data_IF_367462306719
#
_entry.id   IF_367462306719
#
_cell.length_a   1.000
_cell.length_b   1.000
_cell.length_c   1.000
_cell.angle_alpha   90.00
_cell.angle_beta   90.00
_cell.angle_gamma   90.00
#
_symmetry.space_group_name_H-M   'P 1'
#
loop_
_entity.id
_entity.type
_entity.pdbx_description
1 polymer ?
#
# COMPACT_ATOMS: atom_id res chain seq x y z
N UNK A 1 14.22 8.46 57.73
CA UNK A 1 13.80 8.13 56.31
C UNK A 1 14.58 7.13 55.52
N UNK A 2 13.91 5.86 55.09
CA UNK A 2 14.48 5.20 53.91
C UNK A 2 14.10 5.38 52.81
N UNK A 3 15.23 5.61 51.38
CA UNK A 3 14.94 5.47 50.41
C UNK A 3 15.00 4.40 49.55
N UNK A 4 13.79 3.86 49.46
CA UNK A 4 13.94 2.72 48.38
C UNK A 4 14.14 2.87 47.41
N UNK A 5 15.64 2.56 46.74
CA UNK A 5 15.92 2.89 45.53
C UNK A 5 15.29 1.55 44.42
N UNK A 6 14.04 1.95 43.65
CA UNK A 6 13.73 1.70 42.29
C UNK A 6 14.85 1.25 41.70
N UNK A 7 15.28 0.01 41.24
CA UNK A 7 16.02 -0.37 39.94
C UNK A 7 14.99 -0.59 38.67
N UNK A 8 15.15 0.06 37.73
CA UNK A 8 15.10 0.55 36.81
C UNK A 8 15.48 -0.84 35.37
N UNK A 9 14.46 -1.41 34.84
CA UNK A 9 15.10 -2.91 33.82
C UNK A 9 16.19 -1.84 32.63
N UNK A 10 16.72 -1.77 32.46
CA UNK A 10 17.77 -1.40 31.90
C UNK A 10 17.21 -1.11 29.68
N UNK A 11 17.27 -0.54 29.47
CA UNK A 11 17.48 -0.07 28.07
C UNK A 11 18.65 -0.80 26.89
N UNK A 12 18.17 -1.48 25.97
CA UNK A 12 19.18 -1.87 25.17
C UNK A 12 20.54 -0.91 24.96
N UNK A 13 21.53 -1.05 25.00
CA UNK A 13 22.84 -0.02 24.62
C UNK A 13 22.56 0.66 23.23
N UNK A 14 22.17 2.68 23.60
CA UNK A 14 21.92 3.00 22.43
C UNK A 14 23.99 3.22 21.47
N UNK A 15 23.81 2.70 20.15
CA UNK A 15 24.16 3.11 19.53
C UNK A 15 25.40 4.17 19.43
N UNK A 16 26.62 3.40 20.03
CA UNK A 16 27.65 5.02 20.19
C UNK A 16 28.24 4.88 18.50
N UNK A 17 28.63 6.18 18.32
CA UNK A 17 29.75 6.37 17.16
C UNK A 17 30.65 6.17 17.18
N UNK A 18 31.08 5.03 16.28
CA UNK A 18 32.41 4.33 16.24
C UNK A 18 33.53 4.78 15.12
N UNK A 19 34.27 4.53 15.58
CA UNK A 19 35.94 5.45 14.94
C UNK A 19 36.16 4.12 13.68
N UNK A 20 36.39 4.56 12.51
CA UNK A 20 36.96 4.03 11.26
C UNK A 20 38.06 2.69 11.16
N UNK A 21 37.83 1.49 11.54
CA UNK A 21 37.68 0.61 11.31
C UNK A 21 36.47 0.19 10.49
N UNK A 22 36.40 -0.30 8.96
CA UNK A 22 35.13 -0.90 8.21
C UNK A 22 34.56 -2.56 8.52
N UNK A 23 33.74 -2.47 9.96
CA UNK A 23 33.00 -3.46 10.66
C UNK A 23 32.61 -4.33 8.82
N UNK A 24 33.19 -5.65 8.73
CA UNK A 24 32.72 -6.01 7.19
C UNK A 24 31.27 -6.45 7.90
N UNK A 25 30.53 -6.06 6.60
CA UNK A 25 29.31 -6.28 6.65
C UNK A 25 28.67 -7.35 6.34
N UNK A 26 28.02 -7.78 6.75
CA UNK A 26 27.55 -9.07 5.93
C UNK A 26 25.58 -8.49 5.36
N UNK A 27 25.88 -8.91 4.37
CA UNK A 27 24.61 -9.05 3.25
C UNK A 27 24.50 -9.85 2.63
N UNK A 28 23.33 -9.83 1.36
CA UNK A 28 22.51 -10.94 0.59
C UNK A 28 22.87 -10.14 -0.80
N UNK A 29 23.19 -10.55 -1.61
CA UNK A 29 23.49 -10.21 -3.24
C UNK A 29 21.93 -10.89 -3.89
N UNK A 30 21.12 -10.50 -4.85
CA UNK A 30 20.37 -11.04 -5.53
C UNK A 30 21.47 -11.66 -6.79
N UNK A 31 20.62 -13.09 -7.12
CA UNK A 31 21.01 -13.76 -8.62
C UNK A 31 19.90 -14.39 -8.59
N UNK A 32 20.06 -14.97 -10.36
CA UNK A 32 18.95 -15.45 -11.36
C UNK A 32 18.66 -16.41 -10.75
N UNK A 33 17.45 -17.19 -10.31
CA UNK A 33 16.93 -18.51 -9.61
C UNK A 33 17.59 -19.66 -10.37
N UNK A 34 17.56 -19.51 -11.87
CA UNK A 34 18.12 -20.47 -12.88
C UNK A 34 19.51 -20.09 -12.77
N UNK A 35 20.22 -21.62 -12.53
CA UNK A 35 21.48 -21.65 -12.80
C UNK A 35 22.22 -21.75 -14.28
N UNK A 36 21.51 -21.41 -15.07
CA UNK A 36 21.65 -20.73 -16.22
C UNK A 36 22.69 -19.42 -16.48
N UNK A 37 23.86 -20.00 -17.58
CA UNK A 37 25.22 -18.58 -16.81
C UNK A 37 24.62 -17.61 -18.11
N UNK A 38 23.69 -17.79 -19.11
CA UNK A 38 23.71 -16.95 -20.55
C UNK A 38 22.56 -16.22 -20.12
N UNK A 39 21.57 -16.48 -18.84
CA UNK A 39 20.78 -15.29 -18.21
C UNK A 39 21.34 -13.99 -17.50
N UNK A 40 20.57 -12.91 -18.24
CA UNK A 40 20.76 -11.42 -18.00
C UNK A 40 20.18 -11.46 -16.16
N UNK A 41 21.06 -11.05 -15.52
CA UNK A 41 20.17 -10.81 -13.87
C UNK A 41 19.38 -9.55 -14.13
N UNK A 42 18.15 -9.33 -13.83
CA UNK A 42 17.21 -8.83 -13.48
C UNK A 42 16.72 -9.23 -12.07
N UNK A 43 16.65 -7.90 -11.73
CA UNK A 43 16.22 -7.17 -10.08
C UNK A 43 14.89 -8.11 -10.13
N UNK A 44 14.91 -8.58 -8.70
CA UNK A 44 13.34 -8.89 -8.22
C UNK A 44 12.08 -7.80 -8.14
N UNK A 45 12.68 -6.39 -8.28
CA UNK A 45 11.80 -5.47 -7.74
C UNK A 45 11.30 -5.14 -9.51
N UNK A 46 12.23 -5.48 -10.24
CA UNK A 46 11.98 -5.26 -11.94
C UNK A 46 10.66 -4.94 -12.42
N UNK A 47 9.90 -4.75 -12.87
CA UNK A 47 8.58 -4.71 -13.94
C UNK A 47 9.18 -4.59 -15.31
N UNK A 48 8.85 -5.29 -16.29
CA UNK A 48 9.72 -5.38 -17.41
C UNK A 48 8.62 -4.17 -18.43
N UNK A 49 9.24 -3.30 -18.91
CA UNK A 49 8.71 -2.61 -19.41
C UNK A 49 8.68 -2.40 -21.05
N UNK A 50 9.87 -2.68 -21.52
CA UNK A 50 9.99 -2.89 -23.01
C UNK A 50 9.47 -4.18 -23.97
N UNK A 51 9.95 -5.28 -22.69
CA UNK A 51 9.29 -6.77 -23.14
C UNK A 51 8.36 -7.54 -23.32
N UNK A 52 7.44 -7.05 -24.37
CA UNK A 52 6.01 -7.93 -23.92
C UNK A 52 6.13 -9.56 -23.37
N UNK A 53 7.05 -10.06 -23.78
CA UNK A 53 7.39 -11.79 -24.04
C UNK A 53 8.02 -11.67 -22.46
N UNK A 54 8.83 -11.45 -21.63
CA UNK A 54 9.17 -10.96 -20.27
C UNK A 54 8.00 -10.63 -19.55
N UNK A 55 7.17 -9.88 -19.90
CA UNK A 55 6.13 -9.10 -19.37
C UNK A 55 4.92 -10.54 -19.05
N UNK A 56 4.57 -11.01 -19.98
CA UNK A 56 3.90 -11.74 -19.85
C UNK A 56 3.94 -13.30 -19.38
N UNK A 57 5.21 -13.44 -19.58
CA UNK A 57 5.91 -14.75 -18.74
C UNK A 57 6.18 -14.25 -17.13
N UNK A 58 6.00 -13.03 -16.74
CA UNK A 58 5.85 -12.90 -15.45
C UNK A 58 4.73 -12.44 -14.94
N UNK A 59 3.80 -12.32 -15.86
CA UNK A 59 2.70 -11.08 -15.01
C UNK A 59 1.67 -12.53 -15.53
N UNK A 60 1.54 -13.10 -16.25
CA UNK A 60 0.66 -13.95 -16.92
C UNK A 60 0.79 -16.02 -16.72
N UNK A 61 2.19 -15.71 -16.94
CA UNK A 61 2.79 -17.22 -16.44
C UNK A 61 3.06 -17.43 -15.29
N UNK A 62 3.08 -16.73 -14.58
CA UNK A 62 3.43 -16.88 -12.58
C UNK A 62 4.67 -16.54 -13.00
N UNK A 63 5.75 -16.44 -13.51
CA UNK A 63 7.28 -16.35 -13.66
C UNK A 63 7.85 -15.17 -12.57
N UNK A 64 7.60 -15.55 -11.03
CA UNK A 64 7.52 -14.35 -10.18
C UNK A 64 8.08 -14.50 -8.55
N UNK A 65 8.57 -14.07 -7.89
CA UNK A 65 8.96 -14.03 -6.23
C UNK A 65 9.63 -15.65 -6.73
N UNK A 66 10.48 -16.50 -6.01
CA UNK A 66 11.52 -17.34 -6.03
C UNK A 66 11.99 -18.12 -7.40
N UNK A 67 10.64 -17.72 -8.15
CA UNK A 67 11.19 -18.26 -9.54
C UNK A 67 12.06 -17.20 -10.15
N UNK A 68 12.44 -15.97 -10.03
CA UNK A 68 13.11 -14.95 -10.47
C UNK A 68 14.63 -14.51 -9.96
N UNK A 69 14.19 -14.68 -8.72
CA UNK A 69 15.50 -14.81 -7.84
C UNK A 69 15.59 -15.72 -7.02
N UNK A 70 17.16 -15.68 -6.64
CA UNK A 70 17.60 -16.39 -5.04
C UNK A 70 18.30 -15.08 -4.80
N UNK A 71 18.72 -15.40 -3.43
CA UNK A 71 19.85 -14.95 -2.32
C UNK A 71 21.05 -16.14 -2.49
N UNK A 72 22.38 -15.22 -2.02
CA UNK A 72 23.21 -15.53 -1.66
C UNK A 72 24.13 -14.51 -0.91
N UNK A 73 24.43 -15.49 0.23
CA UNK A 73 25.30 -14.65 1.13
C UNK A 73 26.77 -13.97 0.59
N UNK A 74 26.93 -12.64 1.18
CA UNK A 74 28.03 -12.04 0.88
C UNK A 74 28.62 -11.15 2.03
N UNK A 75 29.69 -10.64 2.16
CA UNK A 75 30.28 -9.67 2.42
C UNK A 75 30.66 -8.23 2.10
N UNK A 76 30.10 -7.60 2.33
CA UNK A 76 31.15 -6.04 1.98
C UNK A 76 31.91 -5.24 2.29
N UNK A 77 32.99 -5.12 1.28
CA UNK A 77 34.47 -5.45 1.42
C UNK A 77 34.49 -3.31 1.36
N UNK A 78 33.83 -2.92 0.84
CA UNK A 78 33.91 -1.50 0.22
C UNK A 78 32.87 -0.84 -0.62
N UNK A 79 32.51 0.45 -0.61
CA UNK A 79 31.26 0.82 -0.84
C UNK A 79 32.09 2.24 -1.76
N UNK A 80 31.74 2.13 -2.80
CA UNK A 80 32.20 3.52 -4.06
C UNK A 80 30.97 3.94 -5.03
N UNK A 81 30.18 5.01 -4.68
CA UNK A 81 29.23 5.38 -5.75
C UNK A 81 28.27 4.53 -5.79
N UNK A 82 27.70 4.13 -6.62
CA UNK A 82 26.77 3.09 -7.20
C UNK A 82 27.00 1.70 -7.43
N UNK A 83 28.10 1.57 -6.59
CA UNK A 83 28.97 -0.48 -6.90
C UNK A 83 29.42 -0.46 -5.41
N UNK A 84 28.88 -1.47 -4.88
CA UNK A 84 29.96 -2.34 -3.80
C UNK A 84 30.88 -3.17 -4.19
N UNK A 85 32.10 -3.22 -3.88
CA UNK A 85 33.09 -4.75 -3.91
C UNK A 85 32.77 -5.50 -2.29
N UNK A 86 32.33 -6.84 -2.64
CA UNK A 86 32.05 -7.81 -2.28
C UNK A 86 32.81 -9.03 -2.21
N UNK A 87 33.01 -10.01 -1.03
CA UNK A 87 33.54 -11.33 -0.78
C UNK A 87 32.16 -12.02 -0.45
N UNK A 88 32.24 -13.25 -1.53
CA UNK A 88 30.98 -13.97 -1.66
C UNK A 88 31.55 -15.27 -2.05
N UNK A 89 31.64 -16.83 -1.66
CA UNK A 89 32.32 -17.82 -1.71
C UNK A 89 33.39 -17.88 -2.03
N UNK A 90 34.40 -17.24 -1.69
CA UNK A 90 35.89 -16.99 -1.28
C UNK A 90 36.57 -16.31 -2.49
N UNK A 91 35.25 -15.52 -3.44
CA UNK A 91 35.74 -14.91 -4.71
C UNK A 91 35.16 -13.11 -4.02
N UNK A 92 36.34 -12.42 -4.87
CA UNK A 92 35.65 -11.20 -5.11
C UNK A 92 35.13 -10.51 -6.13
N UNK A 93 34.20 -9.35 -5.90
CA UNK A 93 33.81 -8.94 -7.42
C UNK A 93 32.89 -7.60 -6.81
N UNK A 94 32.69 -6.70 -7.84
CA UNK A 94 32.12 -5.54 -7.86
C UNK A 94 30.34 -5.85 -8.36
N UNK A 95 29.70 -5.59 -7.91
CA UNK A 95 28.35 -5.09 -7.97
C UNK A 95 27.89 -4.21 -7.73
N UNK A 96 26.38 -3.68 -8.21
CA UNK A 96 25.76 -2.50 -7.97
C UNK A 96 25.20 -2.57 -6.86
N UNK A 97 24.87 -1.67 -5.76
CA UNK A 97 23.90 -1.47 -4.67
C UNK A 97 22.88 -2.09 -4.52
N UNK A 98 22.29 -2.12 -6.28
CA UNK A 98 20.90 -2.22 -5.45
C UNK A 98 20.61 -3.63 -6.18
N UNK A 99 21.62 -4.37 -6.14
CA UNK A 99 21.52 -5.97 -5.72
C UNK A 99 22.17 -6.23 -4.52
N UNK A 100 22.29 -5.69 -3.30
CA UNK A 100 22.72 -6.19 -2.08
C UNK A 100 21.07 -5.62 -1.44
N UNK A 101 20.81 -6.94 -0.98
CA UNK A 101 19.41 -6.98 -0.11
C UNK A 101 20.58 -6.82 1.49
N UNK A 102 19.98 -6.12 2.55
CA UNK A 102 19.96 -6.18 3.61
C UNK A 102 20.06 -7.04 4.41
N UNK A 103 21.36 -7.99 5.12
CA UNK A 103 21.05 -9.12 6.01
C UNK A 103 19.95 -9.58 6.45
N UNK A 104 19.11 -8.23 7.60
CA UNK A 104 18.10 -8.94 7.98
C UNK A 104 16.55 -8.63 7.41
N UNK A 105 16.75 -7.92 6.18
CA UNK A 105 15.54 -8.53 5.19
C UNK A 105 15.47 -9.85 4.10
N UNK A 106 17.29 -10.43 3.80
CA UNK A 106 16.90 -11.40 3.18
C UNK A 106 16.71 -12.90 4.62
N UNK A 107 17.06 -12.44 6.28
CA UNK A 107 16.30 -13.59 7.44
C UNK A 107 15.00 -13.57 6.95
N UNK A 108 14.50 -12.42 7.29
CA UNK A 108 13.16 -12.10 6.68
C UNK A 108 12.51 -13.14 5.86
N UNK A 109 13.01 -12.94 4.75
CA UNK A 109 12.68 -13.68 2.80
C UNK A 109 12.75 -15.23 3.40
N UNK A 110 14.26 -15.27 3.66
CA UNK A 110 14.10 -16.84 4.01
C UNK A 110 13.24 -17.63 4.92
N UNK A 111 12.59 -16.81 6.31
CA UNK A 111 11.69 -16.83 7.22
C UNK A 111 10.13 -17.10 6.68
N UNK A 112 9.80 -16.48 5.36
CA UNK A 112 8.69 -16.74 4.79
C UNK A 112 8.58 -17.59 3.27
N UNK A 113 10.03 -18.10 2.69
CA UNK A 113 10.19 -19.36 1.70
C UNK A 113 10.15 -20.60 2.56
N UNK A 114 10.74 -20.61 3.78
CA UNK A 114 10.84 -21.75 4.83
C UNK A 114 9.44 -23.03 4.35
N UNK A 115 7.82 -22.58 4.66
CA UNK A 115 6.40 -23.15 4.24
C UNK A 115 6.78 -23.32 2.82
N UNK A 116 7.58 -23.06 1.89
CA UNK A 116 7.38 -23.03 0.35
C UNK A 116 7.86 -24.34 -0.55
N UNK A 117 9.00 -24.92 0.85
CA UNK A 117 9.53 -25.39 -0.14
C UNK A 117 10.43 -25.60 -1.58
N UNK A 118 11.04 -24.22 -1.51
CA UNK A 118 11.68 -23.39 -2.32
C UNK A 118 12.77 -24.45 -2.43
N UNK A 119 13.12 -24.60 -4.28
CA UNK A 119 14.43 -25.21 -4.23
C UNK A 119 15.85 -25.01 -4.40
N UNK A 120 16.22 -23.68 -4.33
CA UNK A 120 17.22 -23.39 -4.33
C UNK A 120 17.37 -22.66 -2.61
N UNK A 121 16.35 -22.56 -2.07
CA UNK A 121 16.76 -22.48 -0.56
C UNK A 121 17.07 -23.86 0.16
N UNK A 122 17.86 -24.45 0.54
CA UNK A 122 18.86 -25.08 0.64
C UNK A 122 19.13 -25.20 2.32
N UNK A 123 19.63 -27.21 2.42
CA UNK A 123 20.30 -27.22 4.11
C UNK A 123 20.71 -25.67 4.36
N UNK A 124 22.22 -25.03 3.33
CA UNK A 124 23.09 -23.91 4.03
C UNK A 124 22.02 -22.95 4.36
N UNK A 125 21.21 -22.53 3.47
CA UNK A 125 20.36 -21.06 4.03
C UNK A 125 19.34 -20.90 4.98
N UNK A 126 19.06 -22.44 5.25
CA UNK A 126 18.12 -22.80 6.50
C UNK A 126 19.25 -22.98 7.64
N UNK A 127 20.30 -23.72 7.50
CA UNK A 127 21.29 -22.99 8.92
C UNK A 127 21.69 -21.94 9.30
N UNK A 128 22.09 -21.12 8.22
CA UNK A 128 22.34 -19.66 8.76
C UNK A 128 20.93 -18.76 9.60
N UNK A 129 19.81 -19.42 8.71
CA UNK A 129 17.93 -18.69 9.19
C UNK A 129 18.15 -19.29 10.98
N UNK A 130 18.47 -20.52 10.82
CA UNK A 130 18.29 -21.31 12.41
C UNK A 130 19.09 -21.09 13.35
N UNK A 131 20.67 -20.64 12.71
CA UNK A 131 21.30 -19.81 13.63
C UNK A 131 21.50 -18.36 14.12
N UNK A 132 20.58 -17.30 12.87
CA UNK A 132 20.26 -16.15 13.81
C UNK A 132 19.22 -16.36 14.40
N UNK A 133 18.29 -16.94 14.15
CA UNK A 133 17.33 -17.40 15.07
C UNK A 133 17.34 -17.69 16.61
N UNK A 134 19.04 -18.39 17.00
CA UNK A 134 19.03 -18.46 18.53
C UNK A 134 19.48 -17.74 18.58
N UNK A 135 20.14 -16.50 18.26
CA UNK A 135 20.69 -15.12 18.96
C UNK A 135 19.39 -14.32 19.30
N UNK A 136 18.33 -14.91 19.12
CA UNK A 136 17.32 -14.15 19.44
C UNK A 136 16.44 -14.32 20.41
N UNK A 137 15.67 -13.51 21.31
CA UNK A 137 14.82 -14.12 22.38
C UNK A 137 13.33 -15.10 21.79
N UNK A 138 13.40 -16.21 21.60
CA UNK A 138 12.50 -17.15 21.64
C UNK A 138 12.16 -17.72 20.04
N UNK A 139 13.86 -17.70 19.66
CA UNK A 139 14.19 -18.39 18.70
C UNK A 139 13.37 -17.79 17.02
N UNK A 140 13.33 -16.21 17.33
CA UNK A 140 12.29 -15.95 16.47
C UNK A 140 12.95 -14.69 15.56
N UNK A 141 12.94 -14.53 14.51
CA UNK A 141 12.63 -12.89 13.81
C UNK A 141 11.96 -12.10 14.35
N UNK A 142 11.80 -10.61 14.46
CA UNK A 142 10.73 -9.66 14.65
C UNK A 142 10.64 -9.12 13.13
N UNK A 143 9.42 -9.47 12.04
CA UNK A 143 9.47 -8.48 11.29
C UNK A 143 8.65 -7.32 11.59
N UNK A 144 7.79 -7.73 12.80
CA UNK A 144 6.81 -6.27 13.17
C UNK A 144 8.18 -5.33 13.43
N UNK A 145 9.12 -5.45 14.37
CA UNK A 145 10.26 -4.51 14.90
C UNK A 145 11.20 -4.03 14.14
N UNK A 146 11.62 -4.80 12.78
CA UNK A 146 12.08 -4.65 11.78
C UNK A 146 11.55 -3.17 10.82
N UNK A 147 9.85 -3.64 10.31
CA UNK A 147 9.72 -2.64 9.54
C UNK A 147 8.89 -1.28 10.64
N UNK A 148 9.04 -1.59 11.89
CA UNK A 148 8.81 -0.26 12.43
C UNK A 148 10.15 1.03 12.34
N UNK A 149 10.97 -0.02 12.38
CA UNK A 149 12.56 0.77 12.68
C UNK A 149 12.95 1.00 11.44
N UNK A 150 12.44 0.31 10.69
CA UNK A 150 13.71 0.80 8.89
C UNK A 150 12.51 1.09 7.92
N UNK A 151 11.06 0.41 7.96
CA UNK A 151 10.37 0.84 7.05
C UNK A 151 9.66 1.65 7.57
N UNK A 152 9.08 2.04 8.35
CA UNK A 152 8.28 3.11 8.61
C UNK A 152 8.11 4.57 8.16
N UNK A 153 9.15 5.11 7.41
CA UNK A 153 9.38 6.07 6.43
C UNK A 153 9.90 6.07 5.33
N UNK A 154 10.30 4.63 4.74
CA UNK A 154 10.82 4.32 3.89
C UNK A 154 10.34 3.07 2.90
N UNK A 155 9.95 3.13 1.62
CA UNK A 155 9.64 2.06 0.93
C UNK A 155 10.42 1.24 0.32
N UNK A 156 10.21 0.09 -0.24
CA UNK A 156 10.86 -0.26 -1.25
C UNK A 156 10.42 -0.63 -2.38
N UNK A 157 10.78 0.06 -3.25
CA UNK A 157 10.09 0.14 -4.87
C UNK A 157 10.72 -0.37 -5.87
N UNK A 158 9.91 -0.62 -6.74
CA UNK A 158 11.00 -0.90 -8.50
C UNK A 158 12.48 -0.25 -8.72
N UNK A 159 12.80 -0.36 -10.19
CA UNK A 159 14.07 0.08 -10.55
C UNK A 159 14.37 1.54 -10.35
N UNK A 160 13.59 2.58 -10.97
CA UNK A 160 12.92 3.66 -11.42
C UNK A 160 11.20 3.85 -11.33
N UNK A 161 10.91 4.91 -10.84
CA UNK A 161 9.98 5.41 -10.59
C UNK A 161 10.20 7.14 -10.70
N UNK A 162 8.83 7.97 -11.26
CA UNK A 162 8.90 9.46 -10.86
C UNK A 162 7.86 9.61 -9.92
N UNK A 163 6.99 10.35 -8.66
CA UNK A 163 6.44 10.65 -7.78
C UNK A 163 5.58 11.81 -8.39
N UNK A 164 4.52 11.87 -7.70
CA UNK A 164 3.88 12.87 -8.00
C UNK A 164 4.61 14.25 -7.89
N UNK A 165 5.71 14.32 -7.29
CA UNK A 165 6.65 15.88 -6.73
C UNK A 165 7.69 16.06 -8.12
N UNK A 166 7.44 15.11 -8.98
CA UNK A 166 8.78 14.77 -10.09
C UNK A 166 9.67 14.13 -9.39
N UNK A 167 10.03 13.59 -8.38
CA UNK A 167 11.32 13.30 -7.71
C UNK A 167 11.64 11.83 -8.16
N UNK A 168 12.54 11.86 -8.85
CA UNK A 168 12.94 10.24 -9.30
C UNK A 168 13.77 9.35 -7.93
N UNK A 169 12.70 8.16 -7.85
CA UNK A 169 13.59 7.23 -6.57
C UNK A 169 14.21 6.56 -7.40
N UNK A 170 14.87 5.35 -6.66
CA UNK A 170 15.40 3.66 -7.58
C UNK A 170 15.69 3.18 -6.33
N UNK A 171 15.04 1.82 -6.09
CA UNK A 171 14.49 0.86 -5.25
C UNK A 171 13.85 1.06 -3.91
N UNK A 172 14.09 2.63 -3.11
CA UNK A 172 13.62 2.52 -1.94
C UNK A 172 13.37 4.33 -2.33
N UNK A 173 12.19 4.40 -1.66
CA UNK A 173 11.71 5.82 -1.69
C UNK A 173 11.76 6.38 -0.05
N UNK A 174 12.51 7.04 0.01
CA UNK A 174 12.95 7.79 1.66
C UNK A 174 11.92 9.05 2.02
N UNK A 175 11.58 9.35 3.74
CA UNK A 175 11.24 10.43 3.92
C UNK A 175 9.89 10.31 3.61
N UNK A 176 8.90 9.31 3.27
CA UNK A 176 7.27 8.99 3.22
C UNK A 176 6.90 9.94 4.55
N UNK A 177 6.13 11.13 4.23
CA UNK A 177 6.06 12.34 5.28
C UNK A 177 4.62 11.47 6.32
N UNK A 178 4.86 11.61 6.97
CA UNK A 178 3.94 11.49 8.55
C UNK A 178 3.39 12.46 8.88
N UNK A 179 4.01 13.84 8.50
CA UNK A 179 3.06 15.11 9.02
C UNK A 179 2.82 16.00 7.75
N UNK A 180 1.19 15.88 7.28
CA UNK A 180 0.78 16.73 6.92
C UNK A 180 -0.62 16.28 7.13
N UNK A 181 -1.19 17.42 7.86
CA UNK A 181 -2.64 17.03 7.94
C UNK A 181 -3.67 17.56 6.87
N UNK A 182 -3.27 16.87 6.06
CA UNK A 182 -3.71 16.08 4.94
C UNK A 182 -4.67 14.89 4.67
N UNK A 183 -5.38 14.42 6.36
CA UNK A 183 -6.58 13.96 6.09
C UNK A 183 -6.97 14.39 4.97
N UNK A 184 -7.18 13.63 3.93
CA UNK A 184 -8.07 14.35 2.73
C UNK A 184 -9.32 14.21 3.06
N UNK A 185 -10.07 15.72 3.26
CA UNK A 185 -11.49 15.47 4.13
C UNK A 185 -12.23 14.67 3.06
N UNK A 186 -12.94 13.50 3.39
CA UNK A 186 -13.72 12.28 3.02
C UNK A 186 -15.05 13.29 1.64
N UNK A 187 -14.49 13.19 0.79
CA UNK A 187 -15.48 14.11 -0.40
C UNK A 187 -14.56 15.44 -1.20
N UNK A 188 -13.40 15.30 -0.57
CA UNK A 188 -12.50 16.08 -1.63
C UNK A 188 -11.95 15.90 -2.68
N UNK A 189 -11.72 16.19 -4.27
CA UNK A 189 -12.52 15.77 -5.18
C UNK A 189 -10.91 15.75 -5.47
N UNK A 190 -10.08 15.58 -5.23
CA UNK A 190 -8.44 15.68 -6.24
C UNK A 190 -8.95 15.09 -7.75
N UNK A 191 -9.24 15.87 -8.59
CA UNK A 191 -9.56 16.11 -10.12
C UNK A 191 -8.46 15.06 -10.83
N UNK A 192 -8.40 13.41 -10.70
CA UNK A 192 -8.00 12.66 -11.26
C UNK A 192 -8.81 11.35 -10.98
N UNK A 193 -8.59 10.92 -12.68
CA UNK A 193 -9.64 9.49 -12.78
C UNK A 193 -9.36 8.10 -12.10
N UNK A 194 -9.20 8.14 -10.78
CA UNK A 194 -9.11 7.07 -10.12
C UNK A 194 -8.96 7.58 -8.68
N UNK A 195 -9.54 7.15 -7.97
CA UNK A 195 -10.10 8.01 -6.83
C UNK A 195 -9.91 6.89 -6.15
N UNK A 196 -8.66 6.55 -4.78
CA UNK A 196 -8.67 5.76 -4.00
C UNK A 196 -9.37 6.18 -2.64
N UNK A 197 -9.83 5.13 -2.05
CA UNK A 197 -10.82 5.84 -0.84
C UNK A 197 -9.93 5.38 0.45
N UNK A 198 -9.46 4.23 0.38
CA UNK A 198 -8.65 4.30 1.48
C UNK A 198 -7.55 2.90 1.13
N UNK A 199 -6.52 3.02 2.33
CA UNK A 199 -5.56 1.90 2.51
C UNK A 199 -5.36 0.95 3.56
N UNK A 200 -6.20 -0.31 2.96
CA UNK A 200 -6.51 -0.87 4.54
C UNK A 200 -5.47 -2.02 4.78
N UNK A 201 -4.78 -2.53 3.92
CA UNK A 201 -3.49 -3.38 4.17
C UNK A 201 -1.99 -3.16 3.58
N UNK A 202 -1.03 -3.84 4.43
CA UNK A 202 0.14 -3.80 4.00
C UNK A 202 0.75 -4.45 3.44
N UNK A 203 2.05 -5.11 2.33
CA UNK A 203 2.33 -6.44 2.12
C UNK A 203 4.54 -5.98 2.49
N UNK A 204 5.31 -5.71 3.79
CA UNK A 204 6.20 -5.99 3.28
C UNK A 204 6.85 -6.62 2.21
N UNK A 205 8.08 -6.33 1.83
CA UNK A 205 8.89 -6.82 0.85
C UNK A 205 8.90 -8.36 0.77
N UNK A 206 9.39 -9.04 0.88
CA UNK A 206 9.38 -10.65 1.70
C UNK A 206 8.18 -11.46 1.47
N UNK A 207 7.43 -10.31 2.36
CA UNK A 207 5.91 -10.98 2.04
C UNK A 207 5.64 -10.86 0.58
N UNK A 208 5.19 -9.79 0.14
CA UNK A 208 5.25 -9.19 -1.07
C UNK A 208 6.06 -10.20 -2.29
N UNK A 209 6.52 -10.79 -2.00
CA UNK A 209 7.81 -11.77 -3.03
C UNK A 209 7.29 -12.81 -3.47
N UNK A 210 6.54 -13.57 -2.06
CA UNK A 210 6.21 -14.77 -2.20
C UNK A 210 4.70 -14.59 -1.93
N UNK A 211 4.27 -13.43 -2.44
CA UNK A 211 2.33 -13.45 -2.20
C UNK A 211 2.02 -13.57 -3.84
N UNK A 212 1.29 -14.71 -4.17
CA UNK A 212 0.92 -15.25 -5.54
C UNK A 212 0.58 -14.34 -6.67
N UNK A 213 -0.34 -12.82 -6.14
CA UNK A 213 -0.29 -11.80 -6.97
C UNK A 213 0.07 -10.86 -7.09
N UNK A 214 1.36 -10.61 -6.23
CA UNK A 214 2.18 -9.29 -6.24
C UNK A 214 3.35 -9.95 -6.74
N UNK A 215 4.47 -10.74 -6.18
CA UNK A 215 5.82 -11.59 -6.69
C UNK A 215 6.76 -10.48 -6.97
N UNK A 216 6.84 -9.60 -6.51
CA UNK A 216 7.73 -8.43 -7.15
C UNK A 216 8.40 -7.95 -5.06
N UNK A 217 9.74 -7.95 -5.06
CA UNK A 217 10.56 -7.38 -3.60
C UNK A 217 10.25 -6.13 -3.35
N UNK A 218 8.82 -6.02 -3.55
CA UNK A 218 8.36 -3.92 -3.43
C UNK A 218 7.59 -3.88 -2.20
N UNK A 219 7.42 -3.38 -1.40
CA UNK A 219 6.35 -2.59 -0.41
C UNK A 219 4.79 -2.39 -1.39
N UNK A 220 3.74 -3.55 -1.03
CA UNK A 220 2.72 -3.41 -1.32
C UNK A 220 1.86 -3.12 -0.42
N UNK A 221 0.42 -2.33 -1.36
CA UNK A 221 -0.11 -2.08 -0.35
C UNK A 221 -1.77 -2.33 -0.95
N UNK A 222 -2.74 -2.02 0.15
CA UNK A 222 -3.87 -3.10 -0.26
C UNK A 222 -5.19 -1.56 -0.57
N UNK A 223 -5.19 -1.24 -1.70
CA UNK A 223 -5.78 0.23 -2.08
C UNK A 223 -7.42 -0.71 -2.62
N UNK A 224 -8.32 0.36 -1.26
CA UNK A 224 -9.50 0.18 -1.65
C UNK A 224 -10.32 1.20 -2.66
N UNK A 225 -10.68 1.47 -3.56
CA UNK A 225 -10.68 2.20 -4.75
C UNK A 225 -12.62 2.79 -4.62
N UNK A 226 -12.70 3.69 -5.02
CA UNK A 226 -13.75 4.32 -4.53
C UNK A 226 -14.81 4.75 -6.11
N UNK A 227 -16.02 4.93 -5.14
CA UNK A 227 -17.14 4.68 -6.49
C UNK A 227 -16.77 5.00 -7.92
N UNK A 228 -17.06 4.81 -9.07
CA UNK A 228 -18.41 3.24 -8.84
C UNK A 228 -17.25 1.92 -8.42
N UNK A 229 -15.51 1.88 -8.93
CA UNK A 229 -14.62 1.03 -8.98
C UNK A 229 -14.91 0.04 -7.19
N UNK A 230 -15.48 0.87 -6.43
CA UNK A 230 -15.27 0.05 -5.34
C UNK A 230 -16.81 -0.58 -4.74
N UNK A 231 -17.17 -1.39 -5.42
CA UNK A 231 -18.61 -2.18 -5.75
C UNK A 231 -17.89 -3.36 -6.78
N UNK A 232 -16.73 -3.02 -7.64
CA UNK A 232 -16.51 -4.23 -8.72
C UNK A 232 -15.35 -4.97 -8.07
N UNK A 233 -15.94 -6.75 -8.28
CA UNK A 233 -15.39 -7.67 -7.56
C UNK A 233 -14.04 -7.95 -8.51
N UNK A 234 -12.93 -7.27 -7.87
CA UNK A 234 -11.89 -7.79 -8.50
C UNK A 234 -11.08 -9.13 -7.94
N UNK A 235 -11.62 -9.96 -7.19
CA UNK A 235 -10.80 -11.14 -6.66
C UNK A 235 -10.30 -12.34 -8.07
N UNK A 236 -10.84 -11.87 -9.60
CA UNK A 236 -10.19 -12.83 -10.85
C UNK A 236 -8.96 -11.72 -11.24
N UNK A 237 -8.41 -10.34 -11.21
CA UNK A 237 -7.87 -9.69 -11.47
C UNK A 237 -6.58 -10.16 -11.09
N UNK A 238 -5.54 -9.66 -11.77
CA UNK A 238 -4.01 -10.14 -11.68
C UNK A 238 -3.38 -9.88 -10.32
N UNK A 239 -3.88 -8.20 -10.12
CA UNK A 239 -3.65 -7.80 -8.83
C UNK A 239 -4.77 -7.61 -7.51
N UNK A 240 -5.80 -8.58 -8.17
CA UNK A 240 -7.03 -8.68 -7.34
C UNK A 240 -6.70 -9.09 -5.37
N UNK A 241 -8.10 -8.44 -4.65
CA UNK A 241 -7.70 -9.41 -3.28
C UNK A 241 -9.48 -10.01 -3.43
N UNK A 242 -9.47 -11.55 -2.98
CA UNK A 242 -10.10 -11.83 -2.78
C UNK A 242 -11.45 -11.47 -1.73
N UNK A 243 -10.22 -10.85 -0.55
CA UNK A 243 -10.73 -10.82 0.95
C UNK A 243 -11.70 -9.21 1.29
N UNK A 244 -11.33 -8.38 0.42
CA UNK A 244 -12.44 -6.92 0.29
C UNK A 244 -12.38 -6.41 -1.07
N UNK A 245 -14.41 -6.84 -1.13
CA UNK A 245 -14.56 -5.70 -2.54
C UNK A 245 -14.07 -4.21 -2.79
N UNK A 246 -13.87 -4.11 -3.81
CA UNK A 246 -13.38 -3.13 -4.23
C UNK A 246 -12.05 -2.82 -4.39
N UNK A 247 -11.18 -3.69 -4.14
CA UNK A 247 -9.24 -3.32 -3.52
C UNK A 247 -8.41 -4.61 -4.63
N UNK A 248 -7.27 -3.73 -4.52
CA UNK A 248 -6.46 -4.31 -5.37
C UNK A 248 -5.16 -3.91 -4.63
N UNK A 249 -3.99 -4.88 -4.75
CA UNK A 249 -2.52 -5.12 -4.35
C UNK A 249 -1.98 -3.90 -5.69
N UNK A 250 -1.28 -2.77 -4.52
CA UNK A 250 -0.59 -1.49 -5.70
C UNK A 250 0.36 -1.45 -5.20
N UNK A 251 1.92 -1.41 -5.54
CA UNK A 251 3.03 -1.16 -5.08
C UNK A 251 3.04 0.08 -5.01
N UNK A 252 4.11 0.22 -4.29
CA UNK A 252 4.33 1.99 -3.69
C UNK A 252 4.35 3.10 -4.53
N UNK A 253 5.11 2.35 -5.67
CA UNK A 253 5.04 3.66 -6.90
C UNK A 253 4.12 4.13 -7.95
N UNK A 254 2.60 2.89 -7.58
CA UNK A 254 2.07 3.69 -8.40
C UNK A 254 0.74 4.26 -7.79
N UNK A 255 1.38 4.61 -6.15
CA UNK A 255 0.27 5.58 -5.38
C UNK A 255 1.19 6.74 -4.99
N UNK A 256 0.07 7.66 -5.78
CA UNK A 256 0.79 8.99 -5.08
C UNK A 256 1.34 9.20 -4.18
N UNK A 257 2.13 10.85 -3.63
CA UNK A 257 2.97 11.21 -2.42
C UNK A 257 1.39 11.92 -1.30
N UNK A 258 0.54 12.11 -2.08
CA UNK A 258 -0.37 12.55 -0.98
C UNK A 258 -1.13 11.54 -0.10
N UNK A 259 -0.55 10.26 -0.34
CA UNK A 259 -1.31 9.19 -0.02
C UNK A 259 -0.54 8.52 1.15
N UNK A 260 1.17 9.31 1.30
CA UNK A 260 2.26 8.78 2.36
C UNK A 260 1.25 8.80 3.68
N UNK A 261 0.52 9.50 4.60
CA UNK A 261 0.06 9.70 5.91
C UNK A 261 -1.33 7.83 5.72
N UNK A 262 -2.08 7.51 4.83
CA UNK A 262 -2.63 6.53 4.72
C UNK A 262 -1.60 4.86 4.72
N UNK A 263 -0.69 5.25 4.20
CA UNK A 263 0.49 3.89 3.67
C UNK A 263 1.50 4.08 4.98
N UNK A 264 1.52 5.15 5.67
CA UNK A 264 2.00 5.15 7.11
C UNK A 264 1.14 4.35 8.36
N UNK A 265 0.00 4.61 8.05
CA UNK A 265 -1.55 4.56 9.05
C UNK A 265 -1.58 2.67 9.18
N UNK A 266 -1.51 2.53 7.26
CA UNK A 266 -1.26 0.71 7.09
C UNK A 266 -0.19 0.12 7.15
N UNK A 267 1.06 0.94 7.29
CA UNK A 267 2.28 0.20 8.16
C UNK A 267 1.89 0.25 9.38
N UNK A 268 1.59 0.77 10.14
CA UNK A 268 1.43 1.01 11.72
C UNK A 268 0.24 -0.15 12.10
N UNK A 269 -0.94 -0.50 11.06
CA UNK A 269 -2.07 -1.17 11.31
C UNK A 269 -1.01 -2.98 11.01
N UNK A 270 -0.40 -3.08 10.66
CA UNK A 270 0.13 -4.36 9.62
C UNK A 270 1.14 -4.34 11.34
N UNK A 271 2.12 -3.56 11.24
CA UNK A 271 3.19 -4.11 12.50
C UNK A 271 2.16 -4.30 13.85
N UNK A 272 1.39 -3.83 14.01
CA UNK A 272 0.21 -4.23 15.63
C UNK A 272 -0.11 -5.36 15.12
N UNK A 273 -0.69 -5.65 14.41
CA UNK A 273 -1.43 -6.88 13.43
C UNK A 273 -0.06 -8.20 13.91
N UNK A 274 0.69 -7.99 13.64
CA UNK A 274 2.24 -8.91 13.13
C UNK A 274 2.84 -9.11 14.70
N UNK A 275 2.91 -8.09 15.55
CA UNK A 275 3.01 -8.38 16.95
C UNK A 275 2.43 -8.98 17.53
N UNK A 276 0.62 -8.99 17.66
CA UNK A 276 0.00 -9.99 17.87
C UNK A 276 -0.20 -11.17 17.51
N UNK A 277 0.59 -11.66 16.44
CA UNK A 277 0.58 -12.52 15.73
C UNK A 277 2.30 -13.37 16.66
N UNK A 278 3.10 -12.90 16.53
CA UNK A 278 4.59 -13.39 17.33
C UNK A 278 4.33 -13.63 18.63
N UNK A 279 3.68 -12.40 19.20
CA UNK A 279 2.81 -13.33 20.61
C UNK A 279 2.22 -14.55 20.77
N UNK A 280 1.37 -14.46 20.23
CA UNK A 280 0.35 -15.91 20.13
C UNK A 280 1.11 -16.65 20.01
N UNK A 281 2.42 -16.84 18.79
CA UNK A 281 3.27 -17.77 18.18
C UNK A 281 3.98 -18.08 19.76
N UNK A 282 4.28 -16.88 20.11
CA UNK A 282 5.06 -17.31 21.84
C UNK A 282 4.77 -17.98 22.54
N UNK A 283 3.41 -17.47 23.15
CA UNK A 283 2.54 -17.98 23.99
C UNK A 283 2.68 -19.78 23.98
N UNK A 284 1.89 -20.01 22.50
CA UNK A 284 1.90 -21.83 22.19
C UNK A 284 2.72 -21.83 22.26
N UNK A 285 3.76 -21.75 21.83
CA UNK A 285 5.39 -22.90 22.33
C UNK A 285 5.54 -22.59 23.78
N UNK A 286 4.95 -21.98 24.71
CA UNK A 286 5.71 -21.99 26.01
C UNK A 286 3.95 -22.89 26.28
N UNK A 287 3.07 -23.00 25.77
CA UNK A 287 1.84 -23.68 26.22
C UNK A 287 2.03 -25.38 26.06
N UNK A 288 2.90 -25.44 24.61
CA UNK A 288 3.25 -26.69 24.45
C UNK A 288 4.47 -27.11 25.44
N UNK A 289 5.14 -26.85 25.30
CA UNK A 289 6.52 -27.23 26.05
C UNK A 289 6.26 -27.44 27.37
N UNK A 290 5.34 -26.40 28.10
CA UNK A 290 4.80 -27.01 29.57
C UNK A 290 3.49 -28.04 29.37
N UNK A 291 2.81 -28.48 28.68
CA UNK A 291 2.34 -29.55 28.39
C UNK A 291 2.70 -30.61 28.35
N UNK A 292 3.99 -31.14 27.92
CA UNK A 292 4.78 -31.83 27.56
C UNK A 292 5.32 -32.12 28.82
N UNK A 293 6.11 -31.21 29.30
CA UNK A 293 6.32 -31.44 31.08
C UNK A 293 5.26 -32.28 32.41
N UNK A 294 4.13 -31.60 32.01
CA UNK A 294 3.17 -32.97 32.98
C UNK A 294 3.01 -34.29 32.20
N UNK A 295 2.64 -34.14 30.87
CA UNK A 295 2.62 -35.42 30.76
C UNK A 295 3.80 -36.38 30.91
N UNK A 296 5.13 -36.01 31.88
CA UNK A 296 5.95 -37.00 31.91
C UNK A 296 6.20 -36.89 33.87
N UNK A 297 5.25 -36.23 34.34
CA UNK A 297 5.20 -36.86 35.84
C UNK A 297 4.10 -37.78 36.34
N UNK A 298 3.28 -38.41 35.45
CA UNK A 298 2.34 -38.73 35.61
C UNK A 298 2.71 -40.20 35.66
N UNK A 299 3.51 -40.93 35.68
CA UNK A 299 4.10 -42.01 34.86
C UNK A 299 4.61 -42.86 36.47
N UNK A 300 4.57 -42.30 37.59
CA UNK A 300 5.55 -42.61 38.80
C UNK A 300 4.82 -42.85 39.82
N UNK A 301 3.77 -42.72 40.04
CA UNK A 301 2.87 -42.46 41.38
C UNK A 301 1.27 -43.50 41.29
N UNK A 302 1.25 -44.51 41.57
CA UNK A 302 0.18 -45.24 41.98
C UNK A 302 -0.04 -44.79 43.08
N UNK A 303 -0.77 -43.89 42.88
CA UNK A 303 -1.96 -43.46 44.79
C UNK A 303 -3.22 -43.43 44.50
N UNK A 304 -4.27 -43.63 45.09
CA UNK A 304 -5.84 -43.68 44.45
C UNK A 304 -6.36 -42.27 44.95
N UNK A 305 -7.67 -41.90 43.40
CA UNK A 305 -7.92 -40.57 43.60
C UNK A 305 -8.96 -40.60 44.31
N UNK A 306 -8.85 -39.55 45.13
CA UNK A 306 -9.95 -38.50 46.12
C UNK A 306 -10.84 -37.75 44.85
N UNK A 307 -11.81 -38.54 44.99
CA UNK A 307 -13.23 -37.50 43.89
C UNK A 307 -13.45 -35.85 44.22
N UNK A 308 -12.71 -35.03 43.50
CA UNK A 308 -13.49 -33.65 43.63
C UNK A 308 -14.25 -33.18 42.78
N UNK A 309 -15.19 -32.19 43.21
CA UNK A 309 -16.55 -32.15 42.67
C UNK A 309 -16.60 -30.72 41.80
N UNK A 310 -17.34 -31.14 40.62
CA UNK A 310 -17.33 -30.40 39.30
C UNK A 310 -17.87 -28.67 39.48
N UNK A 311 -17.09 -27.67 39.49
CA UNK A 311 -17.54 -26.15 38.93
C UNK A 311 -18.63 -26.15 38.50
N UNK A 312 -19.90 -25.27 38.29
CA UNK A 312 -20.94 -25.15 37.58
C UNK A 312 -19.79 -23.57 36.73
N UNK A 313 -20.58 -23.25 36.04
CA UNK A 313 -20.08 -22.76 34.92
C UNK A 313 -20.53 -21.37 34.72
N UNK A 314 -19.95 -20.76 35.07
CA UNK A 314 -20.51 -19.12 34.98
C UNK A 314 -22.00 -18.31 34.06
N UNK A 315 -22.71 -18.08 33.58
CA UNK A 315 -23.47 -17.78 32.91
C UNK A 315 -22.68 -16.25 32.06
N UNK A 316 -22.98 -15.96 30.71
CA UNK A 316 -22.60 -15.12 29.82
C UNK A 316 -23.09 -14.01 30.19
N UNK A 317 -22.54 -12.40 30.08
CA UNK A 317 -22.97 -11.68 30.35
C UNK A 317 -23.61 -10.14 29.10
N UNK A 318 -25.23 -9.96 29.24
CA UNK A 318 -25.75 -9.24 28.26
C UNK A 318 -24.83 -8.31 27.38
N UNK A 319 -25.27 -8.33 26.16
CA UNK A 319 -24.90 -7.09 25.41
C UNK A 319 -24.68 -5.77 25.55
N UNK A 320 -23.76 -4.84 25.67
CA UNK A 320 -24.40 -3.51 25.23
C UNK A 320 -24.70 -2.78 24.68
N UNK A 321 -25.85 -2.07 24.71
CA UNK A 321 -26.43 -1.30 23.36
C UNK A 321 -25.89 0.26 24.07
N UNK A 322 -25.59 0.43 22.58
CA UNK A 322 -24.59 1.79 22.63
C UNK A 322 -25.21 3.37 22.90
N UNK A 323 -24.94 3.80 24.16
CA UNK A 323 -26.14 5.01 24.84
C UNK A 323 -25.83 6.43 24.35
N UNK A 324 -25.23 6.32 23.21
CA UNK A 324 -25.48 8.13 22.73
C UNK A 324 -26.01 8.07 21.45
N UNK A 325 -27.11 8.86 21.38
CA UNK A 325 -27.88 9.40 20.28
C UNK A 325 -26.35 10.10 19.39
N UNK A 326 -26.24 10.62 18.39
CA UNK A 326 -25.34 11.26 17.44
C UNK A 326 -25.99 12.51 17.08
N UNK A 327 -25.63 13.58 17.16
CA UNK A 327 -26.06 14.84 17.13
C UNK A 327 -26.36 14.89 15.70
N UNK A 328 -27.13 15.48 15.24
CA UNK A 328 -27.67 15.52 13.31
C UNK A 328 -27.38 16.68 12.66
N UNK A 329 -26.82 17.72 13.36
CA UNK A 329 -26.88 19.16 13.12
C UNK A 329 -25.88 19.21 12.18
N UNK A 330 -24.68 18.56 11.79
CA UNK A 330 -23.56 18.98 11.09
C UNK A 330 -24.22 18.11 9.46
N UNK A 331 -25.01 17.36 9.46
CA UNK A 331 -25.63 16.83 8.09
C UNK A 331 -26.95 17.85 7.87
N UNK A 332 -27.19 18.57 8.84
CA UNK A 332 -28.28 19.31 8.29
C UNK A 332 -27.41 21.03 7.06
N UNK A 333 -26.40 20.83 7.49
CA UNK A 333 -25.65 22.32 7.19
C UNK A 333 -24.69 21.77 5.83
N UNK A 334 -24.64 20.27 5.56
CA UNK A 334 -24.35 19.87 4.87
C UNK A 334 -25.74 19.97 3.12
N UNK A 335 -27.00 19.32 3.74
CA UNK A 335 -27.95 19.57 2.85
C UNK A 335 -28.60 21.01 2.62
N UNK A 336 -28.32 22.15 3.02
CA UNK A 336 -28.14 23.08 2.43
C UNK A 336 -27.94 23.82 1.03
N UNK A 337 -26.37 23.30 1.08
CA UNK A 337 -25.63 23.54 0.27
C UNK A 337 -25.82 22.99 -1.20
N UNK A 338 -27.03 21.84 -1.53
CA UNK A 338 -27.29 20.83 -2.39
C UNK A 338 -28.68 21.77 -2.85
N UNK A 339 -28.68 22.65 -2.72
CA UNK A 339 -29.78 24.02 -3.08
C UNK A 339 -28.99 24.69 -4.08
N UNK A 340 -27.35 24.65 -4.85
CA UNK A 340 -27.28 25.54 -5.13
C UNK A 340 -25.79 24.08 -6.63
N UNK A 341 -26.91 23.74 -7.17
CA UNK A 341 -26.13 22.81 -7.92
C UNK A 341 -26.03 23.70 -9.24
N UNK A 342 -24.72 23.38 -10.16
CA UNK A 342 -24.35 23.94 -11.23
C UNK A 342 -25.14 24.29 -12.86
N UNK A 343 -26.44 23.88 -12.39
CA UNK A 343 -27.34 23.93 -13.81
C UNK A 343 -28.36 24.75 -13.00
N UNK A 344 -28.27 26.31 -12.42
CA UNK A 344 -28.46 27.44 -12.46
C UNK A 344 -27.89 28.28 -13.39
N UNK A 345 -28.98 28.56 -14.69
CA UNK A 345 -28.97 29.52 -15.43
C UNK A 345 -29.39 30.76 -15.02
N UNK A 346 -29.02 31.45 -14.85
CA UNK A 346 -29.92 32.26 -14.07
C UNK A 346 -30.83 33.08 -15.33
N UNK A 347 -32.55 33.56 -14.52
CA UNK A 347 -33.11 34.10 -15.79
C UNK A 347 -32.55 35.64 -16.16
N UNK A 348 -31.03 35.76 -15.59
CA UNK A 348 -30.86 36.99 -16.29
C UNK A 348 -29.55 36.83 -17.02
N UNK A 349 -29.03 35.73 -17.44
CA UNK A 349 -27.83 35.28 -17.76
C UNK A 349 -27.55 36.03 -19.54
N UNK A 350 -28.43 36.15 -19.79
CA UNK A 350 -28.58 36.98 -21.41
C UNK A 350 -28.47 38.09 -20.79
N UNK A 351 -28.44 39.07 -19.49
CA UNK A 351 -28.50 40.53 -19.30
C UNK A 351 -27.13 40.45 -18.90
N UNK A 352 -26.73 39.64 -17.67
CA UNK A 352 -24.89 39.33 -17.69
C UNK A 352 -23.86 39.65 -18.87
N UNK A 353 -24.44 38.33 -19.77
CA UNK A 353 -23.80 38.69 -21.08
C UNK A 353 -23.62 39.87 -21.89
N UNK A 354 -24.63 40.69 -21.89
CA UNK A 354 -24.71 41.54 -22.49
C UNK A 354 -24.56 42.82 -21.56
N UNK A 355 -24.79 42.71 -20.44
CA UNK A 355 -24.16 44.11 -19.40
C UNK A 355 -23.28 44.06 -19.45
N UNK A 356 -22.34 43.11 -19.35
CA UNK A 356 -20.80 42.94 -18.54
C UNK A 356 -19.70 43.32 -19.21
N UNK A 357 -20.14 43.25 -20.63
CA UNK A 357 -19.34 43.23 -22.15
C UNK A 357 -19.13 41.90 -22.21
N UNK A 358 -19.81 40.99 -21.83
CA UNK A 358 -18.98 39.37 -21.59
C UNK A 358 -17.54 39.47 -21.06
N UNK A 359 -17.80 38.30 -20.11
CA UNK A 359 -16.90 38.03 -19.13
C UNK A 359 -15.46 37.63 -19.48
N UNK A 360 -15.34 37.64 -21.54
CA UNK A 360 -14.26 36.93 -21.61
C UNK A 360 -13.59 38.43 -23.17
N UNK A 361 -13.91 39.55 -22.31
CA UNK A 361 -13.68 40.66 -23.38
C UNK A 361 -12.45 41.11 -22.54
N UNK A 362 -11.20 40.64 -23.14
CA UNK A 362 -9.80 40.72 -22.44
C UNK A 362 -9.18 39.69 -22.34
N UNK A 363 -9.77 38.61 -21.66
CA UNK A 363 -9.11 37.12 -22.28
C UNK A 363 -8.09 36.78 -23.23
N UNK A 364 -6.96 36.09 -22.94
CA UNK A 364 -5.37 36.19 -24.29
C UNK A 364 -5.98 34.91 -24.85
N UNK A 365 -6.51 35.41 -25.89
CA UNK A 365 -6.54 34.46 -27.32
C UNK A 365 -5.25 33.61 -27.77
N UNK A 366 -4.52 33.94 -28.00
CA UNK A 366 -2.94 33.79 -28.36
C UNK A 366 -2.30 33.63 -27.39
N UNK A 367 -1.03 32.68 -27.09
CA UNK A 367 0.07 32.51 -26.40
C UNK A 367 0.97 33.98 -25.98
N UNK A 368 0.80 35.31 -27.18
CA UNK A 368 1.64 36.41 -27.37
C UNK A 368 0.47 37.01 -26.05
N UNK A 369 -0.46 36.95 -25.68
CA UNK A 369 -1.69 38.05 -25.12
C UNK A 369 -1.50 37.20 -23.47
N UNK A 370 -0.77 35.82 -23.00
CA UNK A 370 -0.96 36.18 -21.65
C UNK A 370 0.21 37.27 -21.13
N UNK A 371 -0.21 37.42 -19.76
CA UNK A 371 1.45 38.17 -19.17
C UNK A 371 2.88 37.68 -19.04
N UNK A 372 4.05 38.11 -19.08
CA UNK A 372 5.10 37.63 -19.35
C UNK A 372 5.49 36.72 -17.79
N UNK A 373 5.61 35.31 -17.92
CA UNK A 373 6.12 34.46 -16.97
C UNK A 373 4.87 33.38 -16.95
N UNK A 374 3.56 33.57 -17.30
CA UNK A 374 2.37 32.69 -17.85
C UNK A 374 2.20 32.46 -19.48
N UNK A 375 1.80 31.02 -19.21
CA UNK A 375 2.00 30.73 -20.47
C UNK A 375 0.51 29.90 -20.74
N UNK A 376 -0.04 29.36 -21.76
CA UNK A 376 -0.90 28.39 -21.91
C UNK A 376 -1.06 27.26 -21.63
N UNK A 377 -1.64 26.32 -20.94
CA UNK A 377 -1.96 25.14 -20.74
C UNK A 377 -1.23 24.46 -21.81
N UNK A 378 -0.59 23.04 -21.93
CA UNK A 378 -0.47 22.04 -22.85
C UNK A 378 -0.50 20.95 -22.75
N UNK A 379 -1.92 20.49 -23.42
CA UNK A 379 -2.16 21.44 -25.03
C UNK A 379 -3.06 22.51 -24.97
N UNK A 380 -2.36 23.41 -25.69
CA UNK A 380 -3.51 24.72 -25.51
C UNK A 380 -4.62 24.99 -25.40
N UNK A 381 -5.01 25.70 -24.20
CA UNK A 381 -6.26 26.35 -24.54
C UNK A 381 -6.67 27.30 -26.12
N UNK A 382 -7.89 26.74 -26.55
CA UNK A 382 -8.00 27.42 -27.60
C UNK A 382 -7.66 26.57 -28.20
N UNK A 383 -8.16 25.89 -29.09
CA UNK A 383 -7.74 24.70 -30.38
C UNK A 383 -7.10 25.59 -31.57
N UNK A 384 -7.93 26.93 -31.35
CA UNK A 384 -7.28 28.00 -32.71
C UNK A 384 -8.49 29.34 -32.48
N UNK A 385 -8.44 30.52 -33.35
CA UNK A 385 -9.19 31.99 -32.93
C UNK A 385 -10.25 31.39 -32.99
N UNK A 386 -11.32 30.61 -33.21
CA UNK A 386 -12.55 30.75 -32.79
C UNK A 386 -12.47 29.26 -32.60
N UNK A 387 -12.08 28.58 -31.50
CA UNK A 387 -11.91 27.31 -31.18
C UNK A 387 -12.34 27.99 -29.74
N UNK A 388 -14.01 28.09 -29.24
CA UNK A 388 -14.02 27.73 -27.59
C UNK A 388 -14.52 27.18 -26.77
N UNK A 389 -13.37 25.96 -27.01
CA UNK A 389 -13.22 24.70 -25.93
C UNK A 389 -12.93 24.94 -24.57
N UNK A 390 -12.84 26.34 -24.20
CA UNK A 390 -13.26 26.22 -22.64
C UNK A 390 -14.16 26.64 -21.67
N UNK A 391 -15.12 25.58 -22.80
CA UNK A 391 -17.01 25.48 -22.79
C UNK A 391 -17.77 25.09 -21.55
N UNK A 392 -17.17 24.38 -20.90
CA UNK A 392 -17.56 23.72 -19.35
C UNK A 392 -19.04 24.95 -18.58
N UNK A 393 -18.83 26.17 -19.04
CA UNK A 393 -19.41 27.30 -18.51
C UNK A 393 -20.59 27.78 -19.44
N UNK A 394 -20.66 27.65 -20.90
CA UNK A 394 -21.79 28.18 -21.46
C UNK A 394 -23.14 27.16 -21.68
N UNK A 395 -24.14 27.39 -21.56
CA UNK A 395 -25.75 26.61 -21.81
C UNK A 395 -25.23 26.31 -22.86
N UNK A 396 -25.06 24.95 -23.24
CA UNK A 396 -25.29 24.04 -24.51
C UNK A 396 -26.15 24.61 -25.22
N UNK A 397 -25.79 24.80 -26.50
CA UNK A 397 -26.99 24.63 -27.51
C UNK A 397 -27.35 23.33 -28.28
N UNK A 398 -29.10 23.67 -28.47
CA UNK A 398 -29.89 22.01 -28.59
C UNK A 398 -29.19 21.14 -29.52
N UNK A 399 -28.15 21.49 -30.90
CA UNK A 399 -27.63 20.33 -31.60
C UNK A 399 -26.19 19.94 -31.41
N UNK A 400 -25.82 21.00 -29.89
CA UNK A 400 -24.56 19.84 -29.15
C UNK A 400 -24.92 19.11 -28.04
N UNK A 401 -26.19 18.87 -27.37
CA UNK A 401 -27.23 18.12 -26.68
C UNK A 401 -27.97 17.06 -27.56
N UNK A 402 -27.95 17.25 -29.03
CA UNK A 402 -29.04 16.08 -29.39
C UNK A 402 -28.11 15.61 -31.08
N UNK A 403 -26.58 15.20 -30.26
CA UNK A 403 -26.05 14.29 -30.89
C UNK A 403 -26.59 12.96 -31.02
N UNK A 404 -26.66 11.88 -32.42
CA UNK A 404 -27.14 11.00 -32.71
C UNK A 404 -26.62 10.00 -32.07
N UNK A 405 -25.66 10.13 -31.25
CA UNK A 405 -24.90 8.66 -30.68
C UNK A 405 -25.18 9.16 -29.18
N UNK A 406 -25.67 10.72 -28.67
CA UNK A 406 -26.46 10.73 -27.45
C UNK A 406 -28.12 10.55 -27.40
N UNK A 407 -28.51 9.59 -28.93
CA UNK A 407 -30.21 9.60 -28.38
C UNK A 407 -29.98 8.10 -29.05
N UNK A 408 -29.77 7.36 -28.09
CA UNK A 408 -29.91 5.39 -27.82
C UNK A 408 -31.35 5.57 -27.88
N UNK A 409 -32.15 4.79 -28.40
CA UNK A 409 -33.77 4.81 -28.31
C UNK A 409 -34.00 4.32 -27.21
N UNK A 410 -33.26 3.40 -26.62
CA UNK A 410 -33.66 2.50 -25.07
C UNK A 410 -33.35 3.47 -24.21
N UNK A 411 -32.01 4.14 -24.21
CA UNK A 411 -31.64 4.66 -23.01
C UNK A 411 -32.52 5.68 -22.76
N UNK A 412 -33.12 6.88 -23.83
CA UNK A 412 -33.69 7.54 -24.22
C UNK A 412 -35.47 7.02 -23.31
N UNK A 413 -35.76 5.92 -24.00
CA UNK A 413 -36.78 5.64 -23.16
C UNK A 413 -36.97 5.11 -21.94
N UNK A 414 -35.96 4.63 -21.42
CA UNK A 414 -35.62 4.46 -19.83
C UNK A 414 -35.36 5.66 -19.12
N UNK A 415 -35.02 6.65 -19.91
CA UNK A 415 -35.23 7.96 -19.16
C UNK A 415 -36.01 8.64 -19.06
N UNK A 416 -37.26 8.92 -20.30
CA UNK A 416 -38.31 8.94 -19.98
C UNK A 416 -39.33 8.54 -19.16
N UNK A 417 -38.99 6.74 -19.14
CA UNK A 417 -39.88 6.00 -18.25
C UNK A 417 -39.44 6.71 -16.58
N UNK A 418 -38.21 6.74 -16.15
CA UNK A 418 -37.49 7.43 -14.94
C UNK A 418 -38.40 8.71 -14.63
N UNK A 419 -38.15 9.88 -15.32
CA UNK A 419 -38.77 11.33 -15.52
C UNK A 419 -40.22 11.15 -14.94
N UNK A 420 -40.93 10.23 -15.97
CA UNK A 420 -42.48 10.00 -15.59
C UNK A 420 -42.71 9.41 -14.36
N UNK A 421 -42.11 8.33 -13.81
CA UNK A 421 -42.04 7.17 -12.67
C UNK A 421 -41.68 8.85 -11.14
N UNK A 422 -41.17 9.84 -11.84
CA UNK A 422 -40.45 10.75 -10.96
C UNK A 422 -41.31 11.54 -10.02
N UNK A 423 -41.95 11.94 -11.86
CA UNK A 423 -43.34 13.00 -12.01
C UNK A 423 -44.42 12.64 -11.13
N UNK A 424 -45.13 11.58 -11.45
CA UNK A 424 -46.07 10.92 -10.93
C UNK A 424 -45.79 10.54 -9.27
N UNK A 425 -44.39 10.60 -8.70
CA UNK A 425 -44.48 10.09 -7.72
C UNK A 425 -45.20 11.81 -6.47
N UNK A 426 -45.66 11.79 -6.05
CA UNK A 426 -46.69 12.39 -5.09
C UNK A 426 -46.80 12.28 -3.95
N UNK A 427 -45.74 11.16 -3.62
CA UNK A 427 -45.10 10.84 -1.78
C UNK A 427 -44.08 10.81 -1.54
N UNK A 428 -42.75 11.67 -1.53
CA UNK A 428 -41.56 11.73 -0.94
C UNK A 428 -42.11 10.82 0.38
N UNK A 429 -41.31 9.64 0.66
CA UNK A 429 -40.94 8.38 1.65
C UNK A 429 -39.60 9.31 2.30
N UNK A 430 -39.69 10.43 3.30
CA UNK A 430 -38.44 10.93 4.20
C UNK A 430 -38.51 9.90 5.50
N UNK A 431 -37.77 9.63 5.12
CA UNK A 431 -36.74 8.65 6.35
C UNK A 431 -36.53 9.57 7.77
#
# INVERSE_FOLDING_TARGET
>A
AIWVQVFAPGLPPAFAPFACMSAQTQVWVWKVASGDKDTSFQHPSDIPFNDEAVAKARFVDRARGPQLAKISQATILQTKGSNALIAENGATREIPKSEILPWYEGLLLLEELEPLEVTWCNSDLKTVLDTERSKFKNNALSSALYTEKRLITTAVTGMRFIDSDDKEWQYRRENIRSDDKLSLAEGEEAGGFYKIRDIVGYLPPWEAFVHEKCGFYQDFYQVRWDFPFSEINYSQVENGCPNVVGATWEPDECLPSHLDPLRIAAKRAWIKKRREREAKQVDEKVRNLTTLKRSRSDTDAGAPAAKRPEPQAPAAPPARKSRVRRDGNPLERDMVRSAWGHDFVPAEADRIEKGSGGVRTGWPKKPEEYPKGYSCADPPGFCWEGCDCMDDQRPQRPWETHKAWLEDPVRTAAANTAIDTLSAQTRFVRR
#
